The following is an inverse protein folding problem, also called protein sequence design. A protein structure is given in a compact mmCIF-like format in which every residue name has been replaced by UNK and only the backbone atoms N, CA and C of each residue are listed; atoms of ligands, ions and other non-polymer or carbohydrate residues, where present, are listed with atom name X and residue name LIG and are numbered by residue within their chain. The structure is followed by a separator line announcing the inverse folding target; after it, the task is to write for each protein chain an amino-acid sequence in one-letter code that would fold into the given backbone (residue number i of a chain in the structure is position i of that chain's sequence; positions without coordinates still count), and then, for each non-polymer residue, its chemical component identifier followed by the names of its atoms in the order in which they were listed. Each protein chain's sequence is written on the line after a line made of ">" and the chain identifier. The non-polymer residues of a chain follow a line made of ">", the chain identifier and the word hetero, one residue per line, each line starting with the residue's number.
data_IF_852361138120
#
_entry.id   IF_852361138120
#
_cell.length_a   1.000
_cell.length_b   1.000
_cell.length_c   1.000
_cell.angle_alpha   90.00
_cell.angle_beta   90.00
_cell.angle_gamma   90.00
#
_symmetry.space_group_name_H-M   'P 1'
#
loop_
_entity.id
_entity.type
_entity.pdbx_description
1 polymer ?
#
# COMPACT_ATOMS: atom_id res chain seq x y z
N UNK A 1 -57.58 -19.58 40.39
CA UNK A 1 -56.80 -20.37 39.21
C UNK A 1 -55.89 -19.60 38.53
N UNK A 2 -55.16 -18.30 38.65
CA UNK A 2 -54.27 -17.45 37.72
C UNK A 2 -52.99 -17.30 38.46
N UNK A 3 -52.40 -17.55 39.70
CA UNK A 3 -51.05 -17.21 40.03
C UNK A 3 -50.13 -17.83 39.87
N UNK A 4 -50.34 -19.65 39.58
CA UNK A 4 -49.30 -20.29 39.25
C UNK A 4 -48.58 -20.42 37.83
N UNK A 5 -49.32 -19.81 36.80
CA UNK A 5 -49.06 -19.69 35.64
C UNK A 5 -47.88 -18.50 35.41
N UNK A 6 -48.27 -17.14 35.86
CA UNK A 6 -47.44 -16.60 36.17
C UNK A 6 -45.98 -16.75 36.46
N UNK A 7 -45.94 -17.06 37.55
CA UNK A 7 -44.87 -18.01 38.30
C UNK A 7 -44.27 -18.63 37.21
N UNK A 8 -44.35 -19.87 36.74
CA UNK A 8 -44.08 -20.58 36.05
C UNK A 8 -43.40 -19.95 34.94
N UNK A 9 -44.57 -18.96 33.90
CA UNK A 9 -44.13 -18.59 32.93
C UNK A 9 -42.48 -17.29 32.94
N UNK A 10 -42.18 -16.63 34.75
CA UNK A 10 -41.40 -15.90 35.01
C UNK A 10 -40.17 -16.94 35.27
N UNK A 11 -40.67 -17.39 35.74
CA UNK A 11 -38.91 -18.91 36.00
C UNK A 11 -38.43 -19.65 34.74
N UNK A 12 -39.30 -19.43 33.92
CA UNK A 12 -38.82 -20.03 32.30
C UNK A 12 -38.44 -18.93 31.63
N UNK A 13 -38.26 -18.20 31.41
CA UNK A 13 -37.89 -16.91 31.33
C UNK A 13 -36.63 -16.40 31.86
N UNK A 14 -36.65 -16.46 33.24
CA UNK A 14 -35.73 -16.06 33.76
C UNK A 14 -34.73 -17.29 33.33
N UNK A 15 -34.81 -18.33 33.59
CA UNK A 15 -34.01 -19.37 32.65
C UNK A 15 -33.16 -19.67 31.83
N UNK A 16 -34.02 -19.16 30.40
CA UNK A 16 -33.40 -18.61 29.12
C UNK A 16 -32.68 -17.89 29.02
N UNK A 17 -33.28 -16.92 29.57
CA UNK A 17 -31.94 -15.34 30.06
C UNK A 17 -30.47 -16.01 30.42
N UNK A 18 -30.81 -16.77 31.09
CA UNK A 18 -29.25 -17.13 32.48
C UNK A 18 -28.74 -18.26 31.26
N UNK A 19 -29.50 -19.23 30.52
CA UNK A 19 -28.97 -19.87 29.75
C UNK A 19 -28.10 -19.26 28.60
N UNK A 20 -28.75 -18.25 28.01
CA UNK A 20 -28.04 -17.80 26.97
C UNK A 20 -27.38 -16.76 27.14
N UNK A 21 -27.52 -16.35 28.52
CA UNK A 21 -25.79 -15.36 29.05
C UNK A 21 -24.63 -16.10 29.11
N UNK A 22 -25.19 -17.60 29.78
CA UNK A 22 -24.15 -18.65 29.62
C UNK A 22 -23.39 -19.26 28.27
N UNK A 23 -24.46 -19.03 27.15
CA UNK A 23 -23.80 -19.81 26.18
C UNK A 23 -22.85 -18.04 25.37
N UNK A 24 -23.32 -17.01 25.53
CA UNK A 24 -22.66 -16.00 25.55
C UNK A 24 -21.41 -15.84 25.96
N UNK A 25 -21.31 -16.36 27.14
CA UNK A 25 -19.73 -16.36 27.75
C UNK A 25 -18.68 -17.34 27.68
N UNK A 26 -19.25 -18.44 26.64
CA UNK A 26 -18.77 -19.81 26.64
C UNK A 26 -17.53 -19.31 25.24
N UNK A 27 -17.30 -18.48 24.30
CA UNK A 27 -16.36 -18.52 23.51
C UNK A 27 -15.53 -16.94 23.94
N UNK A 28 -14.40 -17.22 24.52
CA UNK A 28 -13.02 -16.85 24.64
C UNK A 28 -12.47 -16.70 23.31
N UNK A 29 -12.85 -15.29 22.34
CA UNK A 29 -11.58 -15.01 21.01
C UNK A 29 -10.73 -15.97 21.46
N UNK A 30 -10.23 -16.73 20.66
CA UNK A 30 -9.14 -17.59 20.67
C UNK A 30 -7.95 -16.63 20.47
N UNK A 31 -7.15 -16.47 21.16
CA UNK A 31 -5.82 -15.16 21.26
C UNK A 31 -5.32 -15.26 20.19
N UNK A 32 -4.52 -14.90 19.11
CA UNK A 32 -3.78 -14.97 18.06
C UNK A 32 -3.38 -14.22 18.44
N UNK A 33 -1.98 -14.76 18.16
CA UNK A 33 -0.39 -13.65 18.27
C UNK A 33 0.42 -13.37 17.07
N UNK A 34 0.70 -12.50 17.07
CA UNK A 34 1.93 -13.23 16.30
C UNK A 34 2.89 -12.11 15.65
N UNK A 35 4.29 -12.70 15.66
CA UNK A 35 5.38 -12.65 15.53
C UNK A 35 5.98 -12.73 13.66
N UNK A 36 6.59 -11.30 13.12
CA UNK A 36 7.25 -11.45 11.49
C UNK A 36 8.52 -10.91 11.68
N UNK A 37 9.51 -10.69 11.20
CA UNK A 37 10.62 -9.66 10.78
C UNK A 37 10.23 -9.55 9.31
N UNK A 38 10.54 -8.09 8.51
CA UNK A 38 10.31 -7.57 7.60
C UNK A 38 12.00 -7.18 7.09
N UNK A 39 12.49 -7.93 6.12
CA UNK A 39 13.89 -7.53 5.81
C UNK A 39 13.54 -6.09 4.74
N UNK A 40 13.88 -5.37 4.70
CA UNK A 40 14.05 -4.57 3.30
C UNK A 40 15.30 -4.00 2.91
N UNK A 41 15.34 -3.85 1.81
CA UNK A 41 16.90 -3.57 0.88
C UNK A 41 16.61 -1.93 0.13
N UNK A 42 17.14 -1.02 0.81
CA UNK A 42 17.50 0.47 0.25
C UNK A 42 17.90 0.66 -0.77
N UNK A 43 17.95 1.04 -2.19
CA UNK A 43 19.09 1.37 -3.34
C UNK A 43 18.82 2.66 -3.66
N UNK A 44 19.84 3.06 -3.58
CA UNK A 44 20.61 4.20 -4.66
C UNK A 44 21.02 4.09 -5.30
N UNK A 45 20.80 4.75 -6.76
CA UNK A 45 21.44 4.61 -8.07
C UNK A 45 22.18 3.78 -8.28
N UNK A 46 21.16 2.17 -8.66
CA UNK A 46 21.66 1.15 -8.39
C UNK A 46 22.22 0.64 -7.26
N UNK A 47 23.36 0.34 -7.11
CA UNK A 47 23.73 -0.43 -5.73
C UNK A 47 25.11 0.06 -5.29
N UNK A 48 25.19 1.49 -5.71
CA UNK A 48 26.47 2.68 -5.11
C UNK A 48 26.43 2.78 -3.54
N UNK A 49 25.27 2.82 -2.74
CA UNK A 49 24.79 3.47 -1.85
C UNK A 49 22.94 1.89 -1.30
N UNK A 50 23.72 1.21 -0.43
CA UNK A 50 22.61 0.46 0.00
C UNK A 50 22.51 0.30 1.44
N UNK A 51 20.91 0.59 2.19
CA UNK A 51 20.38 0.44 3.19
C UNK A 51 19.95 -0.63 3.36
N UNK A 52 20.35 -1.59 4.25
CA UNK A 52 19.75 -2.82 4.84
C UNK A 52 19.24 -2.46 6.61
N UNK A 53 17.39 -2.67 5.64
CA UNK A 53 16.93 -2.55 7.85
C UNK A 53 15.87 -4.15 7.71
N UNK A 54 16.40 -4.28 9.13
CA UNK A 54 15.51 -5.60 9.30
C UNK A 54 14.37 -5.13 10.69
N UNK A 55 13.50 -5.26 10.51
CA UNK A 55 12.02 -4.64 10.98
C UNK A 55 11.37 -6.04 12.03
N UNK A 56 11.25 -5.70 13.25
CA UNK A 56 10.82 -7.01 14.22
C UNK A 56 9.44 -6.18 14.94
N UNK A 57 8.70 -7.11 14.17
CA UNK A 57 7.12 -6.65 14.47
C UNK A 57 6.07 -7.86 15.19
N UNK A 58 5.59 -7.08 16.15
CA UNK A 58 4.24 -8.18 17.02
C UNK A 58 2.87 -7.47 17.09
N UNK A 59 2.16 -8.25 16.66
CA UNK A 59 0.74 -7.90 16.51
C UNK A 59 0.84 -6.71 15.65
N UNK A 60 1.19 -6.68 14.33
CA UNK A 60 1.43 -5.05 13.56
C UNK A 60 1.65 -4.23 14.13
N UNK A 61 2.58 -3.94 15.21
CA UNK A 61 3.14 -3.73 15.50
C UNK A 61 4.31 -3.28 16.04
N UNK A 62 5.77 -2.50 15.32
CA UNK A 62 7.06 -2.56 15.18
C UNK A 62 7.49 -2.12 16.71
N UNK A 63 8.27 -3.00 17.17
CA UNK A 63 9.24 -2.76 18.18
C UNK A 63 10.66 -2.71 18.70
N UNK A 64 11.17 -3.29 17.54
CA UNK A 64 12.49 -2.94 17.28
C UNK A 64 13.05 -2.73 15.88
N UNK A 65 14.05 -2.39 15.67
CA UNK A 65 14.67 -2.41 14.51
C UNK A 65 16.31 -2.80 13.86
N UNK A 66 16.67 -3.38 12.94
CA UNK A 66 18.54 -3.62 12.58
C UNK A 66 18.28 -2.43 11.38
N UNK A 67 19.17 -0.94 11.67
CA UNK A 67 19.87 -0.40 10.73
C UNK A 67 20.66 -0.06 10.27
N UNK A 68 21.20 -0.58 8.62
CA UNK A 68 23.08 -0.92 8.57
C UNK A 68 23.72 0.71 8.46
N UNK A 69 22.83 1.80 8.37
CA UNK A 69 23.65 2.73 8.77
C UNK A 69 23.95 3.20 10.03
N UNK A 70 23.07 2.65 11.10
CA UNK A 70 23.29 2.74 12.47
C UNK A 70 24.22 1.54 12.74
N UNK A 71 24.26 0.24 12.31
CA UNK A 71 24.94 -0.96 12.82
C UNK A 71 24.84 -1.29 13.78
N UNK A 72 23.27 -0.88 14.59
CA UNK A 72 22.68 -2.12 15.91
C UNK A 72 21.27 -2.23 15.54
N UNK A 73 21.10 -3.00 16.81
CA UNK A 73 19.35 -2.97 16.82
C UNK A 73 18.76 -1.81 17.17
N UNK A 74 18.03 -1.16 17.41
CA UNK A 74 17.50 -0.02 18.37
C UNK A 74 16.16 -0.12 18.14
N UNK A 75 15.80 -0.17 19.86
CA UNK A 75 14.07 -0.53 20.59
C UNK A 75 12.98 0.80 19.67
N UNK A 76 12.08 0.48 19.19
CA UNK A 76 10.97 1.60 18.23
C UNK A 76 10.18 1.65 19.71
N UNK A 77 9.96 1.25 21.07
CA UNK A 77 9.10 0.89 21.63
C UNK A 77 9.75 0.65 23.25
N UNK A 78 9.33 0.62 24.19
CA UNK A 78 9.67 -0.38 25.25
C UNK A 78 9.60 -1.71 25.18
N UNK A 79 8.85 -2.00 24.87
CA UNK A 79 8.74 -3.37 24.43
C UNK A 79 9.88 -4.31 24.12
N UNK A 80 10.61 -3.18 23.08
CA UNK A 80 11.68 -3.59 22.20
C UNK A 80 13.25 -3.40 22.53
N UNK A 81 13.00 -2.56 23.72
CA UNK A 81 14.28 -2.79 24.73
C UNK A 81 15.22 -3.79 25.02
N UNK A 82 14.44 -4.68 25.58
CA UNK A 82 14.99 -5.86 26.23
C UNK A 82 15.23 -6.92 24.63
N UNK A 83 14.28 -6.79 23.62
CA UNK A 83 15.10 -7.30 22.32
C UNK A 83 16.09 -7.24 21.42
N UNK A 84 16.47 -5.45 21.69
CA UNK A 84 17.30 -4.82 21.31
C UNK A 84 18.97 -5.31 21.84
N UNK A 85 18.41 -5.44 23.27
CA UNK A 85 19.76 -5.81 23.60
C UNK A 85 20.03 -6.81 23.99
N UNK A 86 19.24 -7.97 23.53
CA UNK A 86 19.34 -9.56 22.79
C UNK A 86 20.31 -9.37 21.74
N UNK A 87 19.85 -8.87 20.75
CA UNK A 87 20.41 -9.25 19.79
C UNK A 87 21.55 -8.53 19.80
N UNK A 88 22.28 -7.54 20.19
CA UNK A 88 23.02 -6.26 19.94
C UNK A 88 24.26 -7.13 20.99
N UNK A 89 23.82 -8.03 22.28
CA UNK A 89 24.84 -9.40 22.86
C UNK A 89 25.26 -9.99 21.75
N UNK A 90 24.44 -10.53 20.91
CA UNK A 90 25.14 -11.61 20.05
C UNK A 90 25.70 -11.32 18.90
N UNK A 91 27.41 -11.55 19.42
CA UNK A 91 27.99 -11.11 18.41
C UNK A 91 28.06 -12.22 16.78
N UNK A 92 27.99 -13.32 16.85
CA UNK A 92 27.70 -14.02 15.75
C UNK A 92 26.64 -13.53 15.15
N UNK A 93 25.32 -13.07 15.44
CA UNK A 93 24.09 -12.91 14.90
C UNK A 93 24.36 -11.40 14.55
N UNK A 94 25.04 -10.51 14.99
CA UNK A 94 25.52 -8.91 14.72
C UNK A 94 25.97 -8.86 13.52
N UNK A 95 27.05 -9.96 13.38
CA UNK A 95 28.26 -10.31 11.98
C UNK A 95 27.11 -10.22 11.17
N UNK A 96 26.45 -11.42 10.85
CA UNK A 96 25.70 -11.87 9.99
C UNK A 96 24.99 -10.42 9.92
N UNK A 97 24.17 -9.36 10.47
CA UNK A 97 23.04 -9.09 9.82
C UNK A 97 23.74 -7.35 9.46
N UNK A 98 25.05 -7.08 9.36
CA UNK A 98 25.76 -6.19 8.67
C UNK A 98 26.14 -6.58 7.64
N UNK A 99 26.57 -7.97 7.67
CA UNK A 99 26.84 -8.50 6.31
C UNK A 99 25.76 -8.75 5.81
N UNK A 100 24.63 -8.76 6.05
CA UNK A 100 23.31 -8.48 5.40
C UNK A 100 23.31 -7.50 3.71
N UNK A 101 24.00 -6.46 4.20
CA UNK A 101 24.34 -5.25 2.80
C UNK A 101 24.52 -5.83 1.69
N UNK A 102 25.68 -6.83 1.72
CA UNK A 102 26.34 -7.47 0.67
C UNK A 102 26.03 -8.78 0.48
N UNK A 103 25.34 -9.69 1.55
CA UNK A 103 25.00 -11.03 1.07
C UNK A 103 24.06 -11.22 0.97
N UNK A 104 22.92 -10.43 1.10
CA UNK A 104 21.48 -10.44 0.94
C UNK A 104 21.07 -9.23 -0.21
N UNK A 105 21.11 -7.75 0.38
CA UNK A 105 20.76 -6.94 -0.72
C UNK A 105 21.53 -6.87 -2.24
N UNK A 106 22.80 -6.65 -2.10
CA UNK A 106 23.81 -6.46 -3.21
C UNK A 106 23.68 -7.90 -4.11
N UNK A 107 23.10 -8.94 -3.36
CA UNK A 107 23.66 -10.61 -4.10
C UNK A 107 22.07 -10.11 -4.72
N UNK A 108 20.84 -9.83 -3.86
CA UNK A 108 19.43 -10.35 -4.43
C UNK A 108 19.43 -9.15 -5.95
N UNK A 109 19.57 -8.04 -5.99
CA UNK A 109 19.93 -7.26 -6.58
C UNK A 109 20.57 -7.61 -7.83
N UNK A 110 21.30 -8.22 -8.31
CA UNK A 110 22.00 -9.11 -9.23
C UNK A 110 21.39 -10.22 -9.99
N UNK A 111 20.20 -10.59 -8.94
CA UNK A 111 19.86 -11.58 -9.28
C UNK A 111 18.02 -10.79 -9.91
N UNK A 112 17.15 -10.50 -9.13
CA UNK A 112 16.48 -9.55 -10.08
C UNK A 112 16.06 -8.72 -10.38
N UNK A 113 17.22 -7.57 -10.42
CA UNK A 113 17.34 -6.45 -11.93
C UNK A 113 16.81 -6.32 -13.03
N UNK A 114 16.80 -7.59 -13.72
CA UNK A 114 16.70 -7.77 -15.26
C UNK A 114 14.97 -7.89 -15.25
N UNK A 115 13.83 -8.57 -14.45
CA UNK A 115 13.13 -8.42 -14.71
C UNK A 115 12.11 -7.48 -13.39
N UNK A 116 12.40 -6.51 -12.32
CA UNK A 116 12.20 -5.38 -11.92
C UNK A 116 12.87 -4.10 -12.32
N UNK A 117 13.89 -3.97 -11.86
CA UNK A 117 14.81 -2.50 -12.00
C UNK A 117 14.63 -2.55 -13.61
N UNK A 118 15.05 -3.11 -14.40
CA UNK A 118 14.98 -3.04 -15.76
C UNK A 118 13.90 -3.30 -16.45
N UNK A 119 12.50 -3.31 -15.59
CA UNK A 119 11.03 -3.77 -16.29
C UNK A 119 10.63 -2.85 -16.79
N UNK A 120 10.39 -2.34 -18.43
CA UNK A 120 9.42 -1.64 -18.72
C UNK A 120 8.43 -2.03 -19.58
N UNK A 121 7.46 -1.19 -19.29
CA UNK A 121 6.15 -1.94 -20.07
C UNK A 121 5.55 -0.16 -20.45
N UNK A 122 5.50 -0.21 -21.72
CA UNK A 122 4.43 1.23 -22.80
C UNK A 122 3.42 1.27 -21.99
N UNK A 123 2.41 2.36 -21.78
CA UNK A 123 1.44 2.85 -21.76
C UNK A 123 0.87 2.33 -22.89
N UNK A 124 -0.54 2.16 -22.57
CA UNK A 124 -1.37 2.41 -23.57
C UNK A 124 -2.14 3.54 -23.24
N UNK A 125 -2.29 4.47 -24.12
CA UNK A 125 -3.29 5.76 -23.93
C UNK A 125 -4.95 5.75 -25.06
N UNK A 126 -5.72 6.27 -24.03
CA UNK A 126 -6.92 6.05 -24.75
C UNK A 126 -7.34 7.61 -24.70
N UNK A 127 -7.95 8.52 -25.45
CA UNK A 127 -8.81 9.96 -25.17
C UNK A 127 -9.88 9.60 -25.39
N UNK A 128 -11.07 10.05 -24.41
CA UNK A 128 -12.72 10.59 -24.45
C UNK A 128 -13.10 11.12 -24.13
N UNK A 129 -14.66 11.36 -24.84
CA UNK A 129 -15.25 12.77 -24.25
C UNK A 129 -15.77 12.14 -22.62
N UNK A 130 -16.53 12.23 -21.88
CA UNK A 130 -16.70 12.03 -20.73
C UNK A 130 -18.40 13.09 -21.45
N UNK A 131 -19.31 12.72 -21.20
CA UNK A 131 -20.78 13.35 -21.31
C UNK A 131 -20.87 13.14 -19.66
N UNK A 132 -21.19 14.70 -19.46
CA UNK A 132 -22.27 14.94 -18.18
C UNK A 132 -23.41 14.50 -18.20
N UNK A 133 -24.22 13.94 -17.80
CA UNK A 133 -25.75 13.65 -18.45
C UNK A 133 -26.34 14.65 -17.88
N UNK A 134 -26.42 16.17 -17.34
CA UNK A 134 -27.13 17.04 -16.38
C UNK A 134 -26.60 18.68 -16.56
N UNK A 135 -25.71 18.99 -17.43
CA UNK A 135 -25.63 20.28 -17.85
C UNK A 135 -24.84 20.07 -19.78
N UNK A 136 -25.24 20.77 -20.05
CA UNK A 136 -25.26 20.56 -22.15
C UNK A 136 -23.77 21.71 -22.05
N UNK A 137 -23.37 22.00 -21.26
CA UNK A 137 -22.08 23.29 -21.35
C UNK A 137 -20.65 22.89 -20.75
N UNK A 138 -20.35 21.74 -20.31
CA UNK A 138 -19.54 21.07 -19.89
C UNK A 138 -18.74 20.03 -20.28
N UNK A 139 -18.50 19.19 -21.26
CA UNK A 139 -17.73 18.47 -22.00
C UNK A 139 -16.55 17.91 -21.06
N UNK A 140 -16.07 17.13 -20.60
CA UNK A 140 -14.57 16.68 -19.84
C UNK A 140 -14.57 15.61 -21.02
N UNK A 141 -12.69 15.78 -21.22
CA UNK A 141 -11.92 14.96 -22.19
C UNK A 141 -11.24 13.91 -21.06
N UNK A 142 -10.95 12.90 -21.22
CA UNK A 142 -10.33 11.85 -20.58
C UNK A 142 -9.46 11.24 -20.55
N UNK A 143 -8.49 11.19 -20.32
CA UNK A 143 -7.20 10.49 -20.76
C UNK A 143 -6.84 9.43 -20.12
N UNK A 144 -7.12 8.06 -20.56
CA UNK A 144 -6.86 6.80 -19.86
C UNK A 144 -5.43 7.05 -20.33
N UNK A 145 -4.58 6.61 -19.13
CA UNK A 145 -3.02 5.86 -19.52
C UNK A 145 -3.30 4.71 -18.51
N UNK A 146 -2.72 3.10 -19.24
CA UNK A 146 -3.07 1.83 -18.83
C UNK A 146 -1.86 0.78 -19.28
N UNK A 147 -2.06 0.11 -18.27
CA UNK A 147 -0.67 -0.84 -18.55
C UNK A 147 0.86 -0.67 -18.75
N UNK A 148 1.20 0.24 -17.98
CA UNK A 148 2.42 0.35 -17.57
C UNK A 148 3.20 0.32 -16.95
N UNK A 149 4.54 0.39 -17.24
CA UNK A 149 5.50 0.18 -15.98
C UNK A 149 7.24 0.54 -16.16
N UNK A 150 7.40 1.36 -15.00
CA UNK A 150 7.00 1.69 -13.89
C UNK A 150 6.05 2.63 -13.76
N UNK A 151 5.93 3.14 -12.17
CA UNK A 151 4.96 3.98 -12.47
C UNK A 151 5.30 5.55 -12.44
N UNK A 152 5.97 5.92 -12.54
CA UNK A 152 7.07 7.45 -12.76
C UNK A 152 6.39 7.30 -14.25
N UNK A 153 5.32 8.44 -14.23
CA UNK A 153 4.90 8.65 -15.81
C UNK A 153 4.52 10.09 -15.49
N UNK A 154 4.48 11.26 -17.19
CA UNK A 154 4.31 12.25 -17.02
C UNK A 154 3.32 12.18 -17.90
N UNK A 155 1.75 13.28 -18.06
CA UNK A 155 0.48 12.82 -18.42
C UNK A 155 0.45 14.72 -18.71
N UNK A 156 0.01 15.12 -19.52
CA UNK A 156 -0.14 16.67 -20.09
C UNK A 156 -1.42 16.72 -20.66
N UNK A 157 -2.34 17.82 -21.01
CA UNK A 157 -2.81 18.18 -21.73
C UNK A 157 -2.54 19.31 -22.83
N UNK A 158 -2.75 19.24 -23.81
CA UNK A 158 -2.55 20.68 -24.78
C UNK A 158 -3.94 20.84 -25.23
N UNK A 159 -4.34 22.11 -25.53
CA UNK A 159 -5.20 22.72 -26.42
C UNK A 159 -4.67 23.63 -27.24
N UNK A 160 -5.24 23.68 -28.46
CA UNK A 160 -4.70 24.46 -29.57
C UNK A 160 -2.83 24.08 -29.26
N UNK A 161 -2.15 23.25 -29.09
CA UNK A 161 -0.37 23.37 -28.89
C UNK A 161 0.04 24.10 -28.20
N UNK A 162 -1.10 24.76 -27.16
CA UNK A 162 -0.92 25.06 -25.74
C UNK A 162 -1.12 24.45 -24.44
N UNK A 163 -0.26 24.19 -23.43
CA UNK A 163 0.08 23.08 -22.39
C UNK A 163 -1.66 24.09 -21.32
N UNK A 164 -2.33 23.20 -20.95
CA UNK A 164 -3.59 23.50 -20.10
C UNK A 164 -3.19 22.69 -18.13
N UNK A 165 -2.94 23.94 -17.79
CA UNK A 165 -2.69 23.20 -16.55
C UNK A 165 -3.66 22.91 -15.31
N UNK A 166 -4.60 24.63 -14.98
CA UNK A 166 -5.49 24.81 -14.55
C UNK A 166 -6.80 24.17 -14.48
N UNK A 167 -7.36 23.82 -15.57
CA UNK A 167 -8.27 22.59 -15.99
C UNK A 167 -8.13 21.51 -15.70
N UNK A 168 -6.78 20.67 -15.80
CA UNK A 168 -6.67 19.26 -15.06
C UNK A 168 -6.85 18.69 -14.29
N UNK A 169 -7.45 17.74 -14.05
CA UNK A 169 -7.45 16.77 -12.68
C UNK A 169 -6.85 15.10 -12.75
N UNK A 170 -6.25 15.45 -11.95
CA UNK A 170 -5.83 13.80 -12.18
C UNK A 170 -5.61 12.76 -10.69
N UNK A 171 -6.25 11.53 -11.32
CA UNK A 171 -6.29 10.77 -10.34
C UNK A 171 -4.46 10.41 -9.84
N UNK A 172 -4.50 9.60 -8.64
CA UNK A 172 -3.40 8.62 -8.32
C UNK A 172 -2.82 7.99 -9.37
N UNK A 173 -1.68 7.57 -9.16
CA UNK A 173 -1.50 6.61 -10.09
C UNK A 173 -1.59 5.03 -9.32
N UNK A 174 -2.41 4.41 -9.68
CA UNK A 174 -2.96 3.16 -9.39
C UNK A 174 -2.41 2.21 -9.68
N UNK A 175 -2.17 1.18 -8.94
CA UNK A 175 -1.55 -0.56 -9.33
C UNK A 175 -3.15 -1.25 -9.67
N UNK A 176 -2.39 -1.29 -10.85
CA UNK A 176 -3.43 -3.21 -11.17
C UNK A 176 -3.47 -4.26 -10.85
N UNK A 177 -2.60 -4.34 -9.97
CA UNK A 177 -1.96 -5.72 -9.27
C UNK A 177 -1.73 -6.71 -9.89
N UNK A 178 -0.79 -6.79 -11.52
CA UNK A 178 -0.28 -7.55 -12.48
C UNK A 178 0.92 -6.72 -12.90
N UNK A 179 1.53 -5.98 -11.85
CA UNK A 179 2.62 -5.18 -11.95
C UNK A 179 2.94 -4.07 -12.80
N UNK A 180 1.45 -4.05 -13.33
CA UNK A 180 0.95 -2.39 -14.03
C UNK A 180 0.09 -1.14 -13.40
N UNK A 181 0.46 -0.31 -13.76
CA UNK A 181 -0.43 0.47 -13.15
C UNK A 181 -1.42 1.44 -14.48
N UNK A 182 -2.35 2.25 -13.84
CA UNK A 182 -3.03 2.90 -14.65
C UNK A 182 -3.24 4.95 -14.03
N UNK A 183 -3.87 5.52 -14.69
CA UNK A 183 -3.68 6.73 -14.40
C UNK A 183 -5.02 7.27 -15.24
N UNK A 184 -5.58 8.30 -14.64
CA UNK A 184 -6.58 8.78 -15.39
C UNK A 184 -6.79 10.36 -15.32
N UNK A 185 -5.92 11.41 -16.70
CA UNK A 185 -6.10 12.68 -16.78
C UNK A 185 -7.61 13.38 -17.10
N UNK A 186 -8.37 14.22 -16.66
CA UNK A 186 -9.47 15.05 -17.28
C UNK A 186 -8.84 16.19 -17.29
N UNK A 187 -9.46 16.64 -18.94
CA UNK A 187 -9.50 18.27 -18.66
C UNK A 187 -10.59 18.40 -18.89
N UNK A 188 -11.23 19.67 -18.22
CA UNK A 188 -12.28 20.37 -18.15
C UNK A 188 -12.54 20.79 -19.58
N UNK A 189 -12.96 21.12 -20.67
CA UNK A 189 -13.08 21.55 -21.94
C UNK A 189 -14.51 21.95 -22.03
N UNK A 190 -14.31 23.26 -23.03
CA UNK A 190 -16.14 22.98 -23.53
C UNK A 190 -15.15 23.54 -25.05
N UNK A 191 -15.29 22.34 -25.95
CA UNK A 191 -15.12 21.98 -27.35
C UNK A 191 -16.00 22.91 -28.03
N UNK A 192 -14.95 23.35 -29.01
CA UNK A 192 -15.42 24.51 -30.21
C UNK A 192 -14.69 23.57 -31.17
N UNK A 193 -15.93 23.92 -32.81
CA UNK A 193 -15.49 23.08 -34.05
C UNK A 193 -14.50 23.85 -34.45
N UNK A 194 -13.28 23.21 -34.35
CA UNK A 194 -11.96 23.37 -35.27
C UNK A 194 -10.97 23.71 -33.87
N UNK A 195 -11.48 23.31 -32.99
CA UNK A 195 -10.35 22.83 -31.47
C UNK A 195 -9.88 21.75 -31.58
N UNK A 196 -8.15 21.41 -31.34
CA UNK A 196 -7.60 20.40 -30.97
C UNK A 196 -6.84 19.95 -29.53
N UNK A 197 -7.35 18.55 -29.51
CA UNK A 197 -6.98 18.67 -28.13
C UNK A 197 -6.00 17.71 -27.84
N UNK A 198 -5.11 17.08 -27.78
CA UNK A 198 -3.92 16.23 -27.56
C UNK A 198 -3.39 16.01 -26.01
N UNK A 199 -3.52 14.80 -25.48
CA UNK A 199 -3.07 13.93 -24.31
C UNK A 199 -1.65 13.85 -24.82
N UNK A 200 -0.52 14.44 -24.12
CA UNK A 200 1.02 13.74 -24.49
C UNK A 200 1.41 12.78 -23.37
N UNK A 201 1.82 12.11 -22.70
CA UNK A 201 2.27 11.11 -21.74
C UNK A 201 4.28 10.96 -22.48
N UNK A 202 4.52 11.00 -21.24
CA UNK A 202 6.09 10.69 -21.24
C UNK A 202 6.34 9.63 -20.03
N UNK A 203 6.88 8.80 -20.68
CA UNK A 203 6.89 7.32 -19.77
C UNK A 203 8.63 7.15 -20.15
N UNK A 204 9.20 6.52 -19.27
CA UNK A 204 10.74 5.92 -19.19
C UNK A 204 10.81 4.70 -20.06
#
# INVERSE_FOLDING_TARGET
>A
MGSGRVLLAGAVLVALVALGAMLAAGTRPSAFFQWYGRAECHFHNGTERVRFVDRQIYNRQQFAHFDSNVGKFVADTALGEGAAEYYNSNAEYMEYVRGAVDTFCRHNYGVFETFTVKRSVEPKVRVSALQSGSLPESDRLACYVTGFYPPEIEVKWFQNGREETERVVSTDVMQNGDWTYQVLVVLEAVPRRGDSYVCRVEHA
#
